data_IF_478095128392
#
_entry.id   IF_478095128392
#
_cell.length_a   1.000
_cell.length_b   1.000
_cell.length_c   1.000
_cell.angle_alpha   90.00
_cell.angle_beta   90.00
_cell.angle_gamma   90.00
#
_symmetry.space_group_name_H-M   'P 1'
#
loop_
_entity.id
_entity.type
_entity.pdbx_description
1 polymer ?
#
# COMPACT_ATOMS: atom_id res chain seq x y z
N UNK A 1 0.61 10.85 15.02
CA UNK A 1 0.92 10.33 14.08
C UNK A 1 1.34 11.31 12.84
N UNK A 2 2.86 11.34 12.66
CA UNK A 2 3.57 12.31 12.49
C UNK A 2 4.00 11.89 11.10
N UNK A 3 2.89 11.53 10.10
CA UNK A 3 2.76 10.92 8.44
C UNK A 3 3.76 11.76 7.62
N UNK A 4 3.83 13.11 7.84
CA UNK A 4 4.33 14.24 6.91
C UNK A 4 6.26 14.05 6.89
N UNK A 5 6.27 13.54 8.00
CA UNK A 5 7.98 12.73 8.39
C UNK A 5 8.53 11.68 8.74
N UNK A 6 7.32 10.68 7.81
CA UNK A 6 7.35 9.07 8.00
C UNK A 6 8.56 8.77 7.40
N UNK A 7 9.22 9.83 6.31
CA UNK A 7 10.45 9.11 5.51
C UNK A 7 12.06 9.28 6.56
N UNK A 8 11.77 10.02 7.33
CA UNK A 8 12.89 10.30 8.41
C UNK A 8 12.82 9.78 9.49
N UNK A 9 11.63 9.03 9.61
CA UNK A 9 11.16 8.24 10.82
C UNK A 9 11.37 6.86 10.48
N UNK A 10 11.02 6.17 9.57
CA UNK A 10 11.09 4.87 9.23
C UNK A 10 11.53 4.61 7.74
N UNK A 11 12.79 3.38 8.10
CA UNK A 11 14.21 3.74 7.41
C UNK A 11 13.84 3.07 5.81
N UNK A 12 12.82 2.30 5.59
CA UNK A 12 12.36 1.29 4.75
C UNK A 12 11.23 1.94 4.18
N UNK A 13 10.54 3.30 4.43
CA UNK A 13 9.38 4.50 3.96
C UNK A 13 9.80 4.58 2.67
N UNK A 14 9.44 3.75 1.69
CA UNK A 14 9.32 4.67 -0.25
C UNK A 14 8.59 5.42 -0.32
N UNK A 15 9.68 6.91 -0.99
CA UNK A 15 8.64 7.29 -1.47
C UNK A 15 8.59 7.57 -2.81
N UNK A 16 7.67 7.44 -3.52
CA UNK A 16 6.96 7.14 -4.94
C UNK A 16 6.95 8.69 -5.78
N UNK A 17 7.78 8.34 -6.74
CA UNK A 17 7.71 9.57 -7.63
C UNK A 17 7.50 9.29 -9.41
N UNK A 18 6.71 10.27 -10.01
CA UNK A 18 6.65 9.91 -11.53
C UNK A 18 8.04 9.46 -12.19
N UNK A 19 9.03 9.46 -11.27
CA UNK A 19 10.46 9.08 -12.11
C UNK A 19 11.08 8.13 -11.54
N UNK A 20 10.72 7.64 -10.47
CA UNK A 20 11.31 6.46 -9.67
C UNK A 20 10.04 5.43 -9.94
N UNK A 21 8.76 5.20 -9.67
CA UNK A 21 8.04 4.04 -10.16
C UNK A 21 8.36 3.36 -11.65
N UNK A 22 8.77 3.80 -12.44
CA UNK A 22 9.34 2.94 -13.16
C UNK A 22 10.62 1.93 -13.01
N UNK A 23 11.63 2.38 -12.49
CA UNK A 23 12.33 1.46 -11.53
C UNK A 23 12.03 0.71 -10.37
N UNK A 24 10.79 0.87 -9.59
CA UNK A 24 10.99 -0.13 -8.97
C UNK A 24 10.36 -1.12 -8.95
N UNK A 25 10.97 -2.67 -9.05
CA UNK A 25 10.83 -4.19 -9.16
C UNK A 25 8.78 -4.90 -8.40
N UNK A 26 9.29 -4.72 -7.14
CA UNK A 26 8.58 -5.19 -6.08
C UNK A 26 7.01 -4.55 -6.36
N UNK A 27 6.45 -3.27 -7.04
CA UNK A 27 5.54 -2.95 -6.36
C UNK A 27 4.10 -3.82 -7.17
N UNK A 28 3.21 -4.07 -6.45
CA UNK A 28 2.65 -4.84 -6.71
C UNK A 28 1.65 -4.82 -8.35
N UNK A 29 1.41 -6.34 -8.99
CA UNK A 29 -0.05 -6.20 -9.21
C UNK A 29 -1.00 -5.00 -9.87
N UNK A 30 -1.41 -4.33 -9.12
CA UNK A 30 -2.33 -3.50 -8.75
C UNK A 30 -2.44 -2.07 -8.79
N UNK A 31 -1.05 -1.52 -8.35
CA UNK A 31 -0.45 -0.80 -7.92
C UNK A 31 -0.79 0.32 -9.10
N UNK A 32 -1.47 1.80 -8.98
CA UNK A 32 -1.82 2.51 -9.61
C UNK A 32 -0.98 3.16 -10.21
N UNK A 33 0.00 3.61 -9.52
CA UNK A 33 1.57 4.18 -10.13
C UNK A 33 1.73 3.32 -10.96
N UNK A 34 2.24 2.15 -10.95
CA UNK A 34 2.29 1.11 -12.18
C UNK A 34 1.49 0.61 -13.09
N UNK A 35 0.87 0.76 -12.90
CA UNK A 35 -0.51 0.68 -14.09
C UNK A 35 0.18 1.88 -14.83
N UNK A 36 -0.39 3.15 -14.19
CA UNK A 36 -0.16 4.50 -14.92
C UNK A 36 1.11 4.40 -15.71
N UNK A 37 2.51 4.05 -15.20
CA UNK A 37 3.61 4.05 -15.43
C UNK A 37 3.95 3.17 -16.69
N UNK A 38 3.09 2.01 -17.00
CA UNK A 38 2.52 0.83 -17.77
C UNK A 38 1.87 1.12 -19.27
N UNK A 39 1.07 2.12 -18.92
CA UNK A 39 0.10 2.57 -20.16
C UNK A 39 -1.09 2.09 -19.48
N UNK A 40 -1.75 1.46 -18.16
CA UNK A 40 -2.59 0.72 -18.43
C UNK A 40 -3.88 1.42 -17.49
N UNK A 41 -5.07 1.04 -18.09
CA UNK A 41 -5.93 1.51 -16.81
C UNK A 41 -6.22 1.03 -15.71
N UNK A 42 -6.58 2.05 -14.93
CA UNK A 42 -7.13 1.96 -13.35
C UNK A 42 -8.31 0.87 -13.86
N UNK A 43 -8.43 -0.30 -12.29
CA UNK A 43 -9.75 -0.60 -11.97
C UNK A 43 -10.66 -0.06 -11.71
N UNK A 44 -11.94 -0.65 -12.65
CA UNK A 44 -13.21 0.03 -11.57
C UNK A 44 -13.14 0.63 -10.31
N UNK A 45 -12.70 -0.23 -9.20
CA UNK A 45 -13.24 -0.15 -8.30
C UNK A 45 -11.99 0.88 -7.11
N UNK A 46 -11.04 1.50 -8.42
CA UNK A 46 -9.90 2.41 -8.10
C UNK A 46 -10.52 3.78 -7.49
N UNK A 47 -10.42 4.28 -6.68
CA UNK A 47 -11.13 5.63 -6.47
C UNK A 47 -11.22 6.82 -7.10
N UNK A 48 -9.80 6.97 -7.82
CA UNK A 48 -9.80 7.64 -9.23
C UNK A 48 -10.76 7.50 -10.48
N UNK A 49 -11.37 6.53 -10.38
CA UNK A 49 -12.23 5.88 -11.80
C UNK A 49 -13.41 5.97 -10.97
N UNK A 50 -14.08 5.38 -10.03
CA UNK A 50 -15.42 5.51 -8.93
C UNK A 50 -15.64 6.36 -8.59
N UNK A 51 -14.63 7.20 -8.08
CA UNK A 51 -14.69 8.70 -7.59
C UNK A 51 -15.17 8.28 -5.52
N UNK A 52 -15.52 6.82 -5.26
CA UNK A 52 -15.47 6.32 -3.96
C UNK A 52 -14.53 5.34 -3.32
N UNK A 53 -14.24 5.69 -2.29
CA UNK A 53 -13.21 5.37 -1.27
C UNK A 53 -14.26 3.53 -0.96
N UNK A 54 -15.56 3.62 -0.91
CA UNK A 54 -15.77 2.45 -0.52
C UNK A 54 -16.24 1.56 -1.64
N UNK A 55 -15.45 1.49 -3.12
CA UNK A 55 -15.67 0.54 -3.26
C UNK A 55 -14.40 -0.50 -3.73
N UNK A 56 -13.07 0.12 -3.02
CA UNK A 56 -12.09 -0.90 -2.95
C UNK A 56 -12.27 -2.05 -1.83
N UNK A 57 -13.34 -1.45 -0.86
CA UNK A 57 -14.00 -2.35 0.31
C UNK A 57 -15.23 -3.52 -0.44
N UNK A 58 -15.62 -2.86 -1.30
CA UNK A 58 -16.59 -3.64 -2.33
C UNK A 58 -16.26 -4.95 -2.96
N UNK A 59 -15.27 -4.42 -3.94
CA UNK A 59 -14.39 -5.31 -4.16
C UNK A 59 -13.13 -6.36 -3.88
N UNK A 60 -13.03 -5.64 -2.81
CA UNK A 60 -12.12 -7.13 -1.69
C UNK A 60 -10.78 -6.80 -2.01
N UNK A 61 -10.38 -5.59 -1.81
CA UNK A 61 -9.27 -5.69 -2.66
C UNK A 61 -8.57 -4.60 -1.14
N UNK A 62 -9.40 -4.63 -0.26
CA UNK A 62 -8.74 -3.41 0.88
C UNK A 62 -8.15 -4.30 2.11
N UNK A 63 -7.56 -4.00 3.02
CA UNK A 63 -6.98 -4.60 3.39
C UNK A 63 -7.10 -4.59 5.15
N UNK A 64 -8.50 -3.38 5.17
CA UNK A 64 -9.09 -3.13 5.97
C UNK A 64 -9.85 -4.09 6.98
N UNK A 65 -9.70 -4.58 8.07
CA UNK A 65 -10.10 -5.37 8.88
C UNK A 65 -9.25 -6.72 9.14
N UNK A 66 -8.38 -6.55 8.80
CA UNK A 66 -7.41 -7.63 8.28
C UNK A 66 -6.02 -7.49 8.59
N UNK A 67 -5.63 -6.53 9.52
CA UNK A 67 -4.48 -6.51 9.90
C UNK A 67 -4.80 -6.46 11.45
N UNK A 68 -4.17 -7.50 11.71
CA UNK A 68 -3.88 -8.26 13.20
C UNK A 68 -3.03 -8.02 14.45
N UNK A 69 -2.00 -6.85 14.18
CA UNK A 69 -1.06 -6.33 14.92
C UNK A 69 -0.31 -4.99 14.58
N UNK A 70 -0.20 -4.32 15.25
CA UNK A 70 1.04 -3.11 14.74
C UNK A 70 2.43 -3.96 15.03
N UNK A 71 3.27 -2.95 14.38
CA UNK A 71 4.89 -2.55 14.54
C UNK A 71 5.31 -2.52 16.24
N UNK A 72 4.11 -1.55 17.05
CA UNK A 72 4.27 -1.85 18.54
C UNK A 72 3.84 -2.73 19.41
N UNK A 73 3.41 -3.60 18.79
CA UNK A 73 3.03 -5.08 19.21
C UNK A 73 3.93 -6.08 19.30
N UNK A 74 4.54 -6.12 18.54
CA UNK A 74 5.94 -7.25 18.24
C UNK A 74 6.61 -6.75 19.41
N UNK A 75 7.19 -8.01 20.25
CA UNK A 75 8.83 -7.64 20.94
C UNK A 75 10.16 -7.46 19.20
N UNK A 76 10.20 -8.63 18.82
CA UNK A 76 11.27 -8.32 17.84
C UNK A 76 10.07 -8.44 16.49
N UNK A 77 10.83 -7.58 15.46
CA UNK A 77 10.10 -7.32 14.21
C UNK A 77 9.63 -8.71 13.48
N UNK A 78 10.44 -9.85 13.38
CA UNK A 78 10.18 -10.89 13.16
C UNK A 78 9.11 -12.24 13.92
N UNK A 79 8.83 -11.26 14.84
CA UNK A 79 7.68 -11.93 15.86
C UNK A 79 6.19 -12.14 15.06
N UNK A 80 6.13 -11.46 13.47
CA UNK A 80 4.77 -11.07 12.94
C UNK A 80 4.22 -12.69 13.00
N UNK A 81 4.78 -13.63 12.95
CA UNK A 81 4.47 -14.61 12.57
C UNK A 81 3.00 -15.16 13.40
N UNK A 82 2.78 -14.63 14.73
CA UNK A 82 2.27 -15.29 15.39
C UNK A 82 1.01 -14.52 15.12
N UNK A 83 0.73 -13.62 14.29
CA UNK A 83 -0.17 -12.59 13.84
C UNK A 83 -0.54 -13.21 12.33
N UNK A 84 0.17 -13.96 12.07
CA UNK A 84 -0.50 -14.48 10.53
C UNK A 84 -1.31 -15.72 10.44
N UNK A 85 -2.61 -15.17 10.85
CA UNK A 85 -3.81 -16.36 10.75
C UNK A 85 -4.22 -16.41 9.51
#
# INVERSE_FOLDING_TARGET
>A
ADYANRLARVPDCVGLTPQNVRTISWLPRTCAYRLIAEGHDLYWWHRLVSGSDETVHEAGISIRGRVKAKETDLAEPDDYFDYML
#
